data_IF_473513029647
#
_entry.id   IF_473513029647
#
_cell.length_a   1.000
_cell.length_b   1.000
_cell.length_c   1.000
_cell.angle_alpha   90.00
_cell.angle_beta   90.00
_cell.angle_gamma   90.00
#
_symmetry.space_group_name_H-M   'P 1'
#
loop_
_entity.id
_entity.type
_entity.pdbx_description
1 polymer ?
#
# COMPACT_ATOMS: atom_id res chain seq x y z
N UNK A 1 17.59 -3.25 -2.54
CA UNK A 1 15.84 -2.50 -2.99
C UNK A 1 16.46 -0.87 -3.50
N UNK A 2 16.25 -1.01 -4.69
CA UNK A 2 15.97 0.56 -5.28
C UNK A 2 14.93 1.60 -5.28
N UNK A 3 14.77 2.50 -4.59
CA UNK A 3 13.65 3.41 -4.07
C UNK A 3 13.34 3.88 -5.72
N UNK A 4 11.95 3.80 -5.76
CA UNK A 4 11.25 4.44 -7.03
C UNK A 4 11.20 3.53 -8.25
N UNK A 5 12.04 2.47 -8.12
CA UNK A 5 11.44 0.88 -8.75
C UNK A 5 10.73 0.02 -7.94
N UNK A 6 10.16 0.26 -7.45
CA UNK A 6 8.84 -0.54 -6.98
C UNK A 6 8.38 -1.65 -7.86
N UNK A 7 9.01 -2.79 -7.17
CA UNK A 7 8.45 -4.43 -8.04
C UNK A 7 6.66 -4.30 -7.93
N UNK A 8 6.24 -4.08 -7.22
CA UNK A 8 4.97 -3.38 -6.70
C UNK A 8 3.97 -3.12 -7.36
N UNK A 9 4.55 -2.26 -8.42
CA UNK A 9 3.56 -1.75 -9.64
C UNK A 9 3.37 -2.70 -10.94
N UNK A 10 4.18 -3.30 -11.01
CA UNK A 10 3.93 -4.46 -12.30
C UNK A 10 2.76 -5.43 -12.26
N UNK A 11 3.28 -6.00 -11.01
CA UNK A 11 2.33 -6.83 -10.36
C UNK A 11 0.95 -7.19 -10.04
N UNK A 12 0.70 -5.87 -9.16
CA UNK A 12 -0.84 -6.08 -8.53
C UNK A 12 -1.88 -5.39 -9.16
N UNK A 13 -1.67 -4.85 -10.08
CA UNK A 13 -3.01 -5.09 -11.56
C UNK A 13 -3.01 -6.16 -12.46
N UNK A 14 -2.17 -7.35 -12.36
CA UNK A 14 -2.37 -8.29 -13.07
C UNK A 14 -3.45 -9.00 -11.90
N UNK A 15 -2.71 -8.77 -10.48
CA UNK A 15 -2.91 -9.92 -9.42
C UNK A 15 -4.20 -9.19 -8.43
N UNK A 16 -5.11 -8.34 -8.96
CA UNK A 16 -5.95 -8.22 -8.24
C UNK A 16 -7.36 -8.76 -8.43
N UNK A 17 -7.45 -9.83 -7.54
CA UNK A 17 -8.66 -10.83 -7.95
C UNK A 17 -10.39 -9.91 -8.50
N UNK A 18 -10.82 -10.46 -9.27
CA UNK A 18 -12.09 -9.79 -9.77
C UNK A 18 -13.28 -9.63 -8.31
N UNK A 19 -14.03 -8.54 -8.78
CA UNK A 19 -14.48 -7.86 -7.71
C UNK A 19 -14.20 -7.13 -6.64
N UNK A 20 -12.41 -6.52 -6.43
CA UNK A 20 -12.02 -6.13 -5.56
C UNK A 20 -11.61 -4.70 -5.92
N UNK A 21 -11.63 -3.72 -5.23
CA UNK A 21 -11.57 -2.14 -5.24
C UNK A 21 -10.02 -2.18 -5.35
N UNK A 22 -9.51 -1.70 -6.65
CA UNK A 22 -8.05 -1.13 -6.18
C UNK A 22 -7.83 0.45 -6.39
N UNK A 23 -6.49 0.66 -5.92
CA UNK A 23 -5.58 2.35 -6.03
C UNK A 23 -4.35 2.09 -6.57
N UNK A 24 -3.61 2.79 -6.97
CA UNK A 24 -2.44 3.42 -7.14
C UNK A 24 -2.09 4.15 -6.52
N UNK A 25 -0.45 4.03 -5.88
CA UNK A 25 0.05 5.75 -5.10
C UNK A 25 1.49 5.53 -5.08
N UNK A 26 2.14 6.38 -4.67
CA UNK A 26 3.24 6.46 -4.23
C UNK A 26 3.89 6.60 -2.52
N UNK A 27 4.34 5.55 -1.68
CA UNK A 27 4.73 5.93 -0.56
C UNK A 27 5.37 7.38 -0.15
N UNK A 28 5.17 7.86 0.42
CA UNK A 28 5.46 9.15 1.37
C UNK A 28 5.60 9.61 2.55
N UNK A 29 5.21 8.30 3.19
CA UNK A 29 5.58 8.09 4.51
C UNK A 29 5.38 6.79 4.95
N UNK A 30 6.78 6.64 5.97
CA UNK A 30 6.79 5.34 6.79
C UNK A 30 6.90 5.19 8.25
N UNK A 31 6.34 4.75 9.30
CA UNK A 31 6.30 4.63 10.28
C UNK A 31 6.46 3.17 11.31
N UNK A 32 7.53 2.82 11.22
CA UNK A 32 7.79 1.54 12.37
C UNK A 32 7.10 1.80 13.93
N UNK A 33 6.45 0.72 13.78
CA UNK A 33 5.13 0.58 15.60
C UNK A 33 5.68 -0.59 16.68
N UNK A 34 6.68 -0.94 15.70
CA UNK A 34 7.14 -2.23 16.58
C UNK A 34 6.32 -3.36 15.46
N UNK A 35 5.65 -4.18 16.12
CA UNK A 35 4.49 -5.41 15.10
C UNK A 35 3.70 -4.59 14.01
N UNK A 36 3.71 -3.91 13.94
CA UNK A 36 3.29 -2.62 12.30
C UNK A 36 4.29 -2.18 11.77
N UNK A 37 3.86 -1.77 10.91
CA UNK A 37 4.45 -0.41 9.69
C UNK A 37 3.44 0.09 9.11
N UNK A 38 3.19 1.42 9.59
CA UNK A 38 2.60 2.13 8.84
C UNK A 38 2.64 3.03 7.77
N UNK A 39 2.36 3.27 6.23
CA UNK A 39 2.73 3.72 5.58
C UNK A 39 1.54 4.25 4.67
N UNK A 40 2.31 5.93 4.82
CA UNK A 40 1.40 6.70 4.52
C UNK A 40 1.30 7.00 2.75
N UNK A 41 0.30 7.16 1.72
CA UNK A 41 0.53 6.17 0.16
C UNK A 41 -0.07 7.45 -0.43
N UNK A 42 0.57 8.23 -1.27
CA UNK A 42 -0.40 9.60 -2.43
C UNK A 42 -0.83 9.04 -3.59
N UNK A 43 -2.12 9.02 -3.49
CA UNK A 43 -2.84 8.26 -4.62
C UNK A 43 -2.41 9.07 -5.94
N UNK A 44 -2.50 8.18 -6.98
CA UNK A 44 -2.77 8.95 -8.71
C UNK A 44 -3.30 10.27 -8.69
N UNK A 45 -4.97 10.55 -7.60
CA UNK A 45 -5.26 11.04 -7.59
C UNK A 45 -4.74 12.58 -6.95
N UNK A 46 -4.11 12.27 -5.65
CA UNK A 46 -3.65 13.16 -4.67
C UNK A 46 -4.05 13.07 -3.66
N UNK A 47 -4.86 11.89 -3.10
CA UNK A 47 -5.58 12.21 -1.56
C UNK A 47 -4.60 10.92 -1.26
N UNK A 48 -4.49 11.70 -0.30
CA UNK A 48 -3.59 10.59 1.09
C UNK A 48 -4.15 8.98 1.75
N UNK A 49 -3.81 8.05 1.67
CA UNK A 49 -4.01 6.45 2.11
C UNK A 49 -3.21 6.42 3.36
N UNK A 50 -3.67 5.64 4.38
CA UNK A 50 -2.69 5.45 5.19
C UNK A 50 -2.98 3.75 5.34
N UNK A 51 -1.70 2.92 5.66
CA UNK A 51 -1.79 1.49 5.56
C UNK A 51 -1.00 1.08 6.55
N UNK A 52 -2.02 -0.30 7.27
CA UNK A 52 -1.33 -0.71 8.29
C UNK A 52 -0.80 -1.95 8.18
N UNK A 53 0.94 -2.38 7.70
CA UNK A 53 1.14 -3.77 7.54
C UNK A 53 1.63 -4.42 8.46
N UNK A 54 1.50 -5.93 9.02
CA UNK A 54 2.13 -6.02 9.78
C UNK A 54 2.99 -6.50 9.95
N UNK A 55 4.23 -6.66 10.81
CA UNK A 55 5.76 -7.36 10.57
C UNK A 55 5.82 -8.45 11.25
N UNK A 56 5.16 -9.65 10.32
CA UNK A 56 5.54 -11.13 10.51
C UNK A 56 6.64 -11.96 10.55
N UNK A 57 7.65 -11.08 9.28
CA UNK A 57 9.05 -11.50 9.47
C UNK A 57 9.93 -9.75 9.33
N UNK A 58 11.63 -10.07 9.89
CA UNK A 58 12.16 -9.10 9.32
C UNK A 58 12.29 -8.50 8.16
N UNK A 59 12.19 -9.72 7.32
CA UNK A 59 12.27 -9.48 6.05
C UNK A 59 11.27 -9.16 4.90
N UNK A 60 10.03 -9.20 5.50
CA UNK A 60 8.95 -8.91 5.19
C UNK A 60 9.22 -7.34 4.98
N UNK A 61 9.67 -6.56 5.75
CA UNK A 61 9.97 -4.91 5.52
C UNK A 61 10.58 -4.33 4.46
N UNK A 62 11.70 -5.44 3.52
CA UNK A 62 12.21 -5.82 2.43
C UNK A 62 11.47 -5.19 1.26
N UNK A 63 10.56 -5.05 0.87
CA UNK A 63 9.67 -4.65 -0.32
C UNK A 63 9.34 -3.49 -0.56
N UNK A 64 9.34 -2.78 0.43
CA UNK A 64 8.71 -1.40 0.21
C UNK A 64 9.39 -0.14 1.20
N UNK A 65 9.76 0.57 0.37
CA UNK A 65 10.45 1.77 0.72
C UNK A 65 9.90 3.34 0.61
N UNK A 66 10.33 4.48 0.52
CA UNK A 66 9.81 5.74 0.01
C UNK A 66 10.15 5.70 -1.11
N UNK A 67 9.53 6.72 -1.53
CA UNK A 67 8.64 7.04 -3.43
C UNK A 67 8.82 5.60 -4.07
N UNK A 68 8.97 4.55 -3.46
CA UNK A 68 8.03 3.28 -4.06
C UNK A 68 6.84 3.56 -4.74
N UNK A 69 6.19 3.12 -6.19
CA UNK A 69 4.77 2.99 -6.44
C UNK A 69 4.42 1.91 -6.33
N UNK A 70 3.25 2.10 -5.75
CA UNK A 70 2.73 0.56 -5.17
C UNK A 70 1.44 0.50 -5.71
N UNK A 71 0.68 -0.51 -5.91
CA UNK A 71 -0.94 -1.03 -6.01
C UNK A 71 -1.11 -1.57 -4.65
N UNK A 72 -2.62 -1.64 -4.56
CA UNK A 72 -3.27 -1.93 -3.01
C UNK A 72 -4.21 -2.63 -3.72
N UNK A 73 -5.11 -3.13 -3.78
CA UNK A 73 -6.42 -3.79 -3.52
C UNK A 73 -7.10 -4.10 -2.52
N UNK A 74 -8.54 -4.15 -2.08
CA UNK A 74 -9.31 -5.16 -0.95
C UNK A 74 -10.53 -5.14 -1.46
N UNK A 75 -11.39 -6.27 -0.52
CA UNK A 75 -12.48 -6.59 -1.04
C UNK A 75 -13.50 -5.54 -1.05
N UNK A 76 -13.89 -5.53 -2.04
CA UNK A 76 -15.53 -4.53 -2.68
C UNK A 76 -16.43 -4.27 -1.24
N UNK A 77 -16.71 -5.24 -0.05
CA UNK A 77 -17.80 -5.03 0.64
C UNK A 77 -16.52 -4.61 2.25
N UNK A 78 -15.66 -4.66 2.27
CA UNK A 78 -14.72 -4.11 3.06
C UNK A 78 -14.84 -2.66 3.68
N UNK A 79 -15.08 -1.59 2.87
CA UNK A 79 -15.23 -0.57 3.18
C UNK A 79 -16.33 0.05 4.08
N UNK A 80 -15.87 0.78 5.03
CA UNK A 80 -17.19 1.38 6.10
C UNK A 80 -17.06 2.78 5.68
N UNK A 81 -18.16 3.46 5.57
CA UNK A 81 -18.56 4.94 4.97
C UNK A 81 -18.86 5.71 6.11
N UNK A 82 -18.66 6.25 6.73
CA UNK A 82 -19.37 7.52 8.10
C UNK A 82 -19.67 8.96 6.91
N UNK A 83 -21.10 9.20 7.17
CA UNK A 83 -21.56 10.01 6.69
C UNK A 83 -22.21 10.89 7.41
N UNK A 84 -20.85 12.34 7.70
CA UNK A 84 -21.22 13.71 8.53
C UNK A 84 -22.48 14.21 8.28
#
# INVERSE_FOLDING_TARGET
HVPGEGKAVRAAAEDAPEGHNFARGQIKGMSYLGDITLYEIQLDCGAMIRVSRPNLSRHDQEDFTWDDRVSMHWRADSPVVLLS
#
